data_IF_771378780615
#
_entry.id   IF_771378780615
#
_cell.length_a   1.000
_cell.length_b   1.000
_cell.length_c   1.000
_cell.angle_alpha   90.00
_cell.angle_beta   90.00
_cell.angle_gamma   90.00
#
_symmetry.space_group_name_H-M   'P 1'
#
loop_
_entity.id
_entity.type
_entity.pdbx_description
1 polymer ?
#
# COMPACT_ATOMS: atom_id res chain seq x y z
N UNK A 1 3.31 19.30 10.25
CA UNK A 1 2.78 18.16 11.23
C UNK A 1 3.24 17.29 12.21
N UNK A 2 2.73 17.28 13.78
CA UNK A 2 3.39 16.33 14.40
C UNK A 2 3.39 14.43 14.09
N UNK A 3 4.50 13.97 14.20
CA UNK A 3 5.05 12.59 13.99
C UNK A 3 3.41 11.97 13.76
N UNK A 4 2.74 12.02 14.94
CA UNK A 4 1.57 11.30 15.11
C UNK A 4 0.31 11.21 14.61
N UNK A 5 0.52 12.53 13.41
CA UNK A 5 -0.61 12.68 12.41
C UNK A 5 -0.27 11.91 11.48
N UNK A 6 1.10 11.87 10.55
CA UNK A 6 1.70 11.14 9.78
C UNK A 6 1.46 9.41 10.29
N UNK A 7 1.25 8.87 11.17
CA UNK A 7 1.58 7.70 11.82
C UNK A 7 -0.56 7.37 11.66
N UNK A 8 -1.33 8.36 12.06
CA UNK A 8 -2.32 8.08 12.41
C UNK A 8 -3.15 8.59 10.97
N UNK A 9 -2.26 8.87 9.72
CA UNK A 9 -3.20 8.79 8.51
C UNK A 9 -2.55 7.25 7.89
N UNK A 10 -1.26 7.38 7.66
CA UNK A 10 -0.57 6.18 6.93
C UNK A 10 -1.02 4.94 7.29
N UNK A 11 -0.76 4.60 8.84
CA UNK A 11 -1.23 3.36 9.23
C UNK A 11 -2.64 2.51 8.94
N UNK A 12 -3.70 3.75 8.66
CA UNK A 12 -5.13 3.47 8.05
C UNK A 12 -4.92 3.17 6.75
N UNK A 13 -3.82 3.56 5.99
CA UNK A 13 -3.74 3.48 4.35
C UNK A 13 -3.26 2.45 4.00
N UNK A 14 -2.52 2.29 4.69
CA UNK A 14 -1.51 0.37 4.59
C UNK A 14 -2.54 -0.30 4.67
N UNK A 15 -3.11 -0.43 6.00
CA UNK A 15 -4.53 -1.58 6.19
C UNK A 15 -5.31 -1.88 5.10
N UNK A 16 -5.61 -0.39 4.53
CA UNK A 16 -6.54 -0.14 3.15
C UNK A 16 -5.65 -1.28 1.92
N UNK A 17 -4.27 -0.49 1.95
CA UNK A 17 -3.59 -1.70 0.60
C UNK A 17 -3.93 -3.16 0.80
N UNK A 18 -3.49 -3.45 2.23
CA UNK A 18 -3.54 -4.77 2.13
C UNK A 18 -4.67 -5.33 2.32
N UNK A 19 -5.77 -5.07 2.65
CA UNK A 19 -6.95 -5.69 2.91
C UNK A 19 -7.54 -5.64 1.53
N UNK A 20 -7.14 -4.71 0.81
CA UNK A 20 -8.39 -4.46 -0.57
C UNK A 20 -7.13 -5.02 -1.76
N UNK A 21 -6.09 -4.69 -1.53
CA UNK A 21 -5.03 -5.10 -2.76
C UNK A 21 -4.65 -6.01 -2.63
N UNK A 22 -4.18 -6.99 -1.52
CA UNK A 22 -3.51 -8.67 -1.33
C UNK A 22 -5.12 -9.23 -1.27
N UNK A 23 -5.85 -8.76 -0.43
CA UNK A 23 -7.55 -9.85 -0.96
C UNK A 23 -7.58 -10.26 -2.32
N UNK A 24 -7.64 -9.16 -3.28
CA UNK A 24 -7.87 -9.71 -4.77
C UNK A 24 -6.54 -10.76 -5.20
N UNK A 25 -5.66 -9.97 -5.15
CA UNK A 25 -4.32 -11.74 -5.24
C UNK A 25 -4.50 -12.97 -4.28
N UNK A 26 -5.01 -12.92 -2.99
CA UNK A 26 -5.29 -13.82 -3.00
C UNK A 26 -6.44 -15.02 -3.05
N UNK A 27 -7.61 -13.96 -3.36
CA UNK A 27 -9.19 -14.73 -3.27
C UNK A 27 -9.67 -14.66 -4.33
N UNK A 28 -9.00 -13.98 -5.58
CA UNK A 28 -9.57 -13.66 -6.73
C UNK A 28 -9.63 -15.07 -7.60
N UNK A 29 -10.63 -15.37 -7.99
CA UNK A 29 -10.82 -16.43 -9.31
C UNK A 29 -10.16 -16.50 -10.35
N UNK A 30 -8.90 -15.65 -10.34
CA UNK A 30 -7.71 -15.53 -11.59
C UNK A 30 -6.74 -16.10 -11.81
N UNK A 31 -6.41 -16.54 -12.94
CA UNK A 31 -5.19 -17.25 -13.63
C UNK A 31 -3.91 -16.82 -12.96
N UNK A 32 -2.99 -17.07 -12.50
CA UNK A 32 -1.78 -16.92 -12.23
C UNK A 32 -1.34 -15.36 -12.55
N UNK A 33 -1.25 -15.25 -13.75
CA UNK A 33 -0.94 -14.06 -14.52
C UNK A 33 -1.56 -13.30 -14.22
N UNK A 34 -2.74 -12.81 -14.04
CA UNK A 34 -3.40 -12.08 -13.74
C UNK A 34 -3.57 -11.64 -12.38
N UNK A 35 -3.31 -12.55 -11.03
CA UNK A 35 -3.59 -12.51 -10.09
C UNK A 35 -1.72 -12.28 -9.88
N UNK A 36 -0.93 -11.97 -10.63
CA UNK A 36 0.60 -11.83 -10.70
C UNK A 36 0.92 -10.27 -10.88
N UNK A 37 -0.04 -10.17 -12.35
CA UNK A 37 -0.34 -8.63 -12.40
C UNK A 37 -0.99 -7.67 -11.64
N UNK A 38 -1.63 -8.46 -10.93
CA UNK A 38 -2.19 -7.81 -9.55
C UNK A 38 -1.43 -7.27 -8.42
N UNK A 39 -0.30 -8.23 -8.30
CA UNK A 39 0.28 -8.16 -7.35
C UNK A 39 1.71 -7.00 -7.08
N UNK A 40 1.75 -6.93 -8.61
CA UNK A 40 2.89 -5.81 -9.18
C UNK A 40 1.92 -4.49 -8.77
N UNK A 41 0.88 -4.54 -9.46
CA UNK A 41 -0.05 -3.37 -9.34
C UNK A 41 -0.02 -3.01 -7.57
N UNK A 42 -0.40 -3.76 -7.08
CA UNK A 42 0.23 -3.36 -5.58
C UNK A 42 1.22 -3.36 -4.48
N UNK A 43 2.49 -4.03 -5.32
CA UNK A 43 3.79 -3.57 -4.67
C UNK A 43 3.89 -2.19 -5.32
N UNK A 44 3.75 -1.96 -6.52
CA UNK A 44 3.81 -0.50 -7.27
C UNK A 44 3.44 0.57 -5.71
N UNK A 45 1.75 0.02 -5.54
CA UNK A 45 1.16 1.12 -4.80
C UNK A 45 2.09 1.20 -3.18
N UNK A 46 2.57 0.30 -2.94
CA UNK A 46 3.11 -0.05 -1.43
C UNK A 46 4.75 1.10 -2.02
N UNK A 47 5.23 0.54 -2.59
CA UNK A 47 6.64 1.78 -3.17
C UNK A 47 6.00 3.29 -3.09
N UNK A 48 4.98 3.51 -4.07
CA UNK A 48 4.43 5.23 -3.91
C UNK A 48 3.82 5.90 -2.91
N UNK A 49 3.46 4.92 -1.88
CA UNK A 49 2.88 5.01 -0.63
C UNK A 49 4.05 5.87 0.20
N UNK A 50 4.66 4.34 0.39
CA UNK A 50 6.06 4.57 1.41
C UNK A 50 6.79 5.26 0.92
N UNK A 51 7.35 6.15 -0.09
CA UNK A 51 8.43 6.89 -0.75
C UNK A 51 7.82 8.28 -0.14
N UNK A 52 6.20 8.32 -0.52
CA UNK A 52 5.29 10.08 -0.03
C UNK A 52 5.66 9.98 1.06
N UNK A 53 5.40 8.69 2.60
CA UNK A 53 5.92 8.81 4.10
C UNK A 53 7.07 8.81 4.87
N UNK A 54 8.29 8.37 3.35
CA UNK A 54 9.81 8.83 3.93
C UNK A 54 9.62 10.46 3.20
N UNK A 55 9.16 10.44 2.39
CA UNK A 55 9.51 12.13 1.92
C UNK A 55 8.82 13.07 2.92
N UNK A 56 8.09 13.01 3.59
CA UNK A 56 6.98 13.85 4.55
C UNK A 56 7.76 13.82 5.88
N UNK A 57 8.37 12.20 6.18
CA UNK A 57 9.07 12.35 7.54
C UNK A 57 9.95 12.79 7.76
N UNK A 58 11.20 13.37 6.45
CA UNK A 58 12.56 14.14 5.73
C UNK A 58 12.34 15.21 6.06
N UNK A 59 11.11 15.77 5.21
CA UNK A 59 10.57 17.11 5.28
C UNK A 59 10.55 17.99 6.35
N UNK A 60 10.75 17.18 7.98
CA UNK A 60 10.76 17.72 8.79
C UNK A 60 12.01 17.67 9.80
#
# INVERSE_FOLDING_TARGET
MKRWVLWALFVPVYLLITFFGLGPVLLADGTAGERLFTLLVVLGIYAVVTRIFLHLLKLK
#
